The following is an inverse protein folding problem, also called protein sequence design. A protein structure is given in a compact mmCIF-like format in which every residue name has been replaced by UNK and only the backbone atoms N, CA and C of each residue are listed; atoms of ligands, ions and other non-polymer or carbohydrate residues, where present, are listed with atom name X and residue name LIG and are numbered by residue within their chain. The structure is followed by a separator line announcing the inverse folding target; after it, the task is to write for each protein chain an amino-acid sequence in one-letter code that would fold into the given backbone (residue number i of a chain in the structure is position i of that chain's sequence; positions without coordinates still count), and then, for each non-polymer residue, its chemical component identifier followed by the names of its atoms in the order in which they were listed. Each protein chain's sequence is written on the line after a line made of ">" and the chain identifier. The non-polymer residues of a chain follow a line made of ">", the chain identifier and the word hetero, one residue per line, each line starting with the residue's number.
data_IF_570059333563
#
_entry.id   IF_570059333563
#
_cell.length_a   1.000
_cell.length_b   1.000
_cell.length_c   1.000
_cell.angle_alpha   90.00
_cell.angle_beta   90.00
_cell.angle_gamma   90.00
#
_symmetry.space_group_name_H-M   'P 1'
#
loop_
_entity.id
_entity.type
_entity.pdbx_description
1 polymer ?
#
# COMPACT_ATOMS: atom_id res chain seq x y z
N UNK A 1 10.60 8.99 1.71
CA UNK A 1 10.03 8.45 0.92
C UNK A 1 9.35 7.00 1.15
N UNK A 2 8.24 6.73 1.22
CA UNK A 2 8.11 5.33 1.52
C UNK A 2 7.77 4.62 0.05
N UNK A 3 8.17 3.42 -0.35
CA UNK A 3 8.07 2.11 -1.40
C UNK A 3 6.74 1.79 -1.68
N UNK A 4 6.27 1.87 -2.62
CA UNK A 4 4.47 0.92 -2.73
C UNK A 4 5.51 -0.47 -2.94
N UNK A 5 4.79 -1.45 -2.27
CA UNK A 5 5.07 -2.72 -2.65
C UNK A 5 4.60 -3.31 -3.64
N UNK A 6 3.68 -3.04 -4.45
CA UNK A 6 3.64 -3.08 -5.50
C UNK A 6 3.46 -2.96 -7.07
N UNK A 7 3.66 -1.39 -7.20
CA UNK A 7 4.23 -0.93 -8.27
C UNK A 7 5.53 -0.17 -7.66
N UNK A 8 6.76 -0.34 -6.82
CA UNK A 8 7.82 0.24 -6.37
C UNK A 8 7.92 1.50 -6.69
N UNK A 9 6.49 2.16 -6.93
CA UNK A 9 6.99 3.71 -6.80
C UNK A 9 7.07 4.59 -5.40
N UNK A 10 8.48 4.83 -5.61
CA UNK A 10 8.27 6.10 -4.12
C UNK A 10 7.51 6.99 -4.68
N UNK A 11 6.69 7.25 -3.19
CA UNK A 11 5.64 8.23 -2.46
C UNK A 11 6.04 9.17 -1.36
N UNK A 12 5.84 10.36 -1.56
CA UNK A 12 6.41 10.91 0.17
C UNK A 12 5.16 10.24 1.11
N UNK A 13 5.61 10.01 2.36
CA UNK A 13 4.82 9.82 3.63
C UNK A 13 2.86 10.33 3.70
N UNK A 14 3.20 11.75 3.35
CA UNK A 14 1.97 12.45 3.78
C UNK A 14 0.39 11.87 2.26
N UNK A 15 1.24 11.70 1.58
CA UNK A 15 0.54 11.43 0.52
C UNK A 15 0.05 9.79 0.25
N UNK A 16 0.73 8.83 0.56
CA UNK A 16 0.80 7.62 0.71
C UNK A 16 -0.46 7.11 1.61
N UNK A 17 -1.19 6.23 1.03
CA UNK A 17 -2.64 5.93 1.75
C UNK A 17 -2.16 4.53 2.34
N UNK A 18 -2.19 4.58 3.74
CA UNK A 18 -2.74 3.42 5.08
C UNK A 18 -3.56 2.98 5.07
N UNK A 19 -2.92 1.74 5.17
CA UNK A 19 -4.44 0.77 5.53
C UNK A 19 -3.69 -0.82 6.41
N UNK A 20 -4.81 -1.03 6.84
CA UNK A 20 -4.11 -2.04 8.19
C UNK A 20 -4.54 -3.37 7.48
N UNK A 21 -4.01 -4.17 7.21
CA UNK A 21 -4.38 -5.53 6.83
C UNK A 21 -3.37 -6.46 7.64
N UNK A 22 -4.81 -7.17 8.33
CA UNK A 22 -3.48 -8.64 9.05
C UNK A 22 -3.17 -8.15 10.12
N UNK A 23 -3.49 -6.59 11.01
CA UNK A 23 -3.06 -6.69 11.99
C UNK A 23 -1.55 -5.76 11.76
N UNK A 24 -1.32 -5.54 10.68
CA UNK A 24 -0.11 -4.70 9.90
C UNK A 24 -0.54 -3.32 9.53
N UNK A 25 0.10 -2.20 9.25
CA UNK A 25 -0.04 -0.71 8.69
C UNK A 25 0.69 -1.30 7.27
N UNK A 26 0.39 -0.87 6.19
CA UNK A 26 0.90 -0.82 4.71
C UNK A 26 0.45 0.48 4.16
N UNK A 27 1.77 1.13 3.26
CA UNK A 27 1.55 2.12 2.68
C UNK A 27 1.56 2.38 1.39
N UNK A 28 0.27 2.77 0.88
CA UNK A 28 0.58 2.66 -0.48
C UNK A 28 0.43 3.70 -1.53
N UNK A 29 1.16 3.63 -2.81
CA UNK A 29 1.32 5.15 -3.75
C UNK A 29 -0.18 5.41 -4.13
N UNK A 30 -1.22 4.34 -3.64
CA UNK A 30 -3.00 4.78 -4.57
C UNK A 30 -3.36 3.97 -4.00
N UNK A 31 -4.80 4.12 -4.05
CA UNK A 31 -6.06 3.28 -3.62
C UNK A 31 -5.99 1.84 -4.59
N UNK A 32 -5.50 2.38 -5.89
CA UNK A 32 -5.14 0.91 -6.69
C UNK A 32 -4.61 0.08 -6.34
N UNK A 33 -3.24 0.19 -5.49
CA UNK A 33 -2.56 -0.21 -5.19
C UNK A 33 -2.60 -1.21 -4.42
N UNK A 34 -3.14 -0.32 -3.12
CA UNK A 34 -3.46 -0.74 -1.59
C UNK A 34 -4.91 -1.60 -1.75
N UNK A 35 -5.93 -1.93 -3.10
CA UNK A 35 -6.60 -2.69 -3.39
C UNK A 35 -5.91 -4.04 -4.08
N UNK A 36 -5.36 -3.83 -4.78
CA UNK A 36 -4.38 -4.88 -5.30
C UNK A 36 -3.82 -5.74 -4.51
N UNK A 37 -2.92 -5.17 -3.51
CA UNK A 37 -2.14 -5.70 -2.37
C UNK A 37 -3.33 -6.70 -1.42
N UNK A 38 -4.32 -5.94 -1.01
CA UNK A 38 -5.31 -6.82 -0.37
C UNK A 38 -6.32 -8.37 -0.98
N UNK A 39 -6.39 -7.65 -2.35
CA UNK A 39 -6.53 -8.51 -3.08
C UNK A 39 -5.46 -9.86 -3.17
N UNK A 40 -3.88 -9.68 -3.06
CA UNK A 40 -3.67 -10.54 -3.14
C UNK A 40 -2.98 -11.49 -1.99
N UNK A 41 -3.35 -10.58 -1.01
CA UNK A 41 -3.29 -11.50 0.51
C UNK A 41 -4.69 -11.82 1.25
N UNK A 42 -5.63 -11.57 0.57
CA UNK A 42 -7.16 -12.02 0.82
C UNK A 42 -7.41 -14.10 -0.28
N UNK A 43 -6.15 -14.62 -0.77
CA UNK A 43 -6.13 -15.52 -1.49
C UNK A 43 -5.18 -16.78 -1.19
#
# INVERSE_FOLDING_TARGET
>A
MIQDPVCLVFVPKGAAITEDIGGQTYYFCSKACAHKFQQKLAG
#
